data_IF_757426885688
#
_entry.id   IF_757426885688
#
_cell.length_a   1.000
_cell.length_b   1.000
_cell.length_c   1.000
_cell.angle_alpha   90.00
_cell.angle_beta   90.00
_cell.angle_gamma   90.00
#
_symmetry.space_group_name_H-M   'P 1'
#
loop_
_entity.id
_entity.type
_entity.pdbx_description
1 polymer ?
#
# COMPACT_ATOMS: atom_id res chain seq x y z
N UNK A 1 -14.21 -17.94 -23.35
CA UNK A 1 -14.52 -18.41 -21.98
C UNK A 1 -13.52 -17.58 -20.82
N UNK A 2 -13.99 -16.56 -20.47
CA UNK A 2 -13.15 -15.52 -19.57
C UNK A 2 -12.96 -15.94 -18.20
N UNK A 3 -11.86 -16.79 -17.82
CA UNK A 3 -11.92 -16.97 -16.64
C UNK A 3 -10.37 -16.47 -16.25
N UNK A 4 -10.32 -15.03 -15.84
CA UNK A 4 -9.34 -13.68 -14.97
C UNK A 4 -9.82 -14.17 -13.49
N UNK A 5 -9.83 -15.16 -13.00
CA UNK A 5 -10.34 -15.11 -11.62
C UNK A 5 -8.97 -14.64 -10.93
N UNK A 6 -9.27 -13.17 -10.79
CA UNK A 6 -8.36 -12.51 -9.67
C UNK A 6 -8.22 -13.63 -8.69
N UNK A 7 -7.63 -14.50 -8.59
CA UNK A 7 -6.82 -15.16 -7.33
C UNK A 7 -6.61 -14.71 -6.52
N UNK A 8 -7.90 -14.37 -5.45
CA UNK A 8 -7.38 -13.22 -4.16
C UNK A 8 -7.17 -14.32 -3.14
N UNK A 9 -5.57 -14.11 -3.16
CA UNK A 9 -5.11 -14.43 -2.11
C UNK A 9 -5.57 -14.56 -0.58
N UNK A 10 -5.90 -15.70 -0.05
CA UNK A 10 -5.94 -15.89 1.42
C UNK A 10 -5.32 -14.28 1.95
N UNK A 11 -6.09 -13.11 2.69
CA UNK A 11 -4.82 -12.46 3.50
C UNK A 11 -4.49 -12.67 4.74
N UNK A 12 -2.95 -12.81 4.75
CA UNK A 12 -2.07 -13.22 5.71
C UNK A 12 -3.15 -12.41 6.98
N UNK A 13 -3.42 -13.40 7.94
CA UNK A 13 -4.03 -13.01 9.14
C UNK A 13 -3.03 -12.16 10.16
N UNK A 14 -1.77 -12.46 10.53
CA UNK A 14 -1.05 -11.84 10.25
C UNK A 14 -0.01 -10.89 9.51
N UNK A 15 0.34 -9.55 10.36
CA UNK A 15 1.42 -8.35 9.36
C UNK A 15 2.93 -9.37 8.79
N UNK A 16 3.22 -8.82 7.45
CA UNK A 16 4.72 -9.21 7.47
C UNK A 16 5.77 -8.63 7.92
N UNK A 17 5.25 -7.15 8.32
CA UNK A 17 6.36 -6.68 8.98
C UNK A 17 5.76 -5.31 10.02
N UNK A 18 6.31 -4.86 10.86
CA UNK A 18 5.77 -4.11 12.00
C UNK A 18 5.12 -2.71 11.25
N UNK A 19 4.26 -2.01 11.91
CA UNK A 19 3.92 -0.59 11.05
C UNK A 19 4.45 0.51 12.19
N UNK A 20 5.25 0.76 11.72
CA UNK A 20 6.23 2.14 11.98
C UNK A 20 5.15 3.41 12.41
N UNK A 21 5.74 4.16 12.20
CA UNK A 21 5.10 6.14 12.23
C UNK A 21 4.51 5.98 11.13
N UNK A 22 3.23 6.52 10.76
CA UNK A 22 2.28 6.22 9.82
C UNK A 22 2.02 8.35 9.64
N UNK A 23 2.21 8.31 8.17
CA UNK A 23 2.61 9.59 7.81
C UNK A 23 1.49 9.92 6.88
N UNK A 24 0.10 10.67 6.63
CA UNK A 24 -0.47 10.67 5.71
C UNK A 24 -0.46 12.04 4.67
N UNK A 25 -0.32 12.14 3.42
CA UNK A 25 -0.52 13.20 2.88
C UNK A 25 -1.37 14.36 3.24
N UNK A 26 -1.18 15.98 2.78
CA UNK A 26 -2.18 15.92 3.02
C UNK A 26 -3.66 16.22 2.14
N UNK A 27 -3.79 15.79 1.14
CA UNK A 27 -4.87 15.12 0.52
C UNK A 27 -5.48 14.15 1.06
N UNK A 28 -4.77 12.85 1.09
CA UNK A 28 -5.27 11.93 1.98
C UNK A 28 -5.78 12.34 2.92
N UNK A 29 -5.65 13.11 3.97
CA UNK A 29 -5.63 13.28 5.28
C UNK A 29 -7.34 14.19 4.63
N UNK A 30 -7.01 14.93 4.15
CA UNK A 30 -8.46 15.90 3.87
C UNK A 30 -9.43 14.58 3.39
N UNK A 31 -9.31 13.85 2.17
CA UNK A 31 -9.92 12.75 1.90
C UNK A 31 -10.69 12.02 3.15
N UNK A 32 -9.78 11.86 3.98
CA UNK A 32 -10.13 10.63 5.69
C UNK A 32 -10.83 11.81 6.23
N UNK A 33 -10.45 12.96 6.31
CA UNK A 33 -11.31 14.01 6.95
C UNK A 33 -12.69 14.37 7.12
N UNK A 34 -12.85 14.12 5.26
CA UNK A 34 -14.80 13.73 4.88
C UNK A 34 -14.80 12.27 4.67
N UNK A 35 -14.59 11.60 4.87
CA UNK A 35 -15.14 10.05 5.01
C UNK A 35 -15.36 9.70 3.90
N UNK A 36 -14.66 9.93 2.69
CA UNK A 36 -14.07 9.68 1.48
C UNK A 36 -13.36 8.54 1.37
N UNK A 37 -12.44 8.06 1.96
CA UNK A 37 -11.69 7.00 2.21
C UNK A 37 -11.47 6.73 3.24
N UNK A 38 -10.75 5.28 3.67
CA UNK A 38 -10.46 4.70 5.22
C UNK A 38 -9.22 4.39 5.05
N UNK A 39 -7.94 5.38 4.94
CA UNK A 39 -6.33 5.17 4.74
C UNK A 39 -5.62 3.79 5.71
N UNK A 40 -6.28 3.59 6.60
CA UNK A 40 -6.36 2.33 7.65
C UNK A 40 -6.05 1.15 7.05
N UNK A 41 -7.55 1.16 6.21
CA UNK A 41 -7.41 -0.63 5.79
C UNK A 41 -6.94 -0.92 4.33
N UNK A 42 -6.04 0.10 3.97
CA UNK A 42 -4.82 0.24 2.79
C UNK A 42 -3.73 -0.32 3.22
N UNK A 43 -3.54 0.56 4.23
CA UNK A 43 -2.15 0.47 5.21
C UNK A 43 -2.02 -0.94 5.85
N UNK A 44 -3.29 -1.54 6.38
CA UNK A 44 -3.29 -3.12 7.01
C UNK A 44 -3.60 -3.81 6.08
N UNK A 45 -3.69 -3.64 4.63
CA UNK A 45 -3.60 -5.04 3.40
C UNK A 45 -1.95 -4.76 3.15
N UNK A 46 -1.44 -3.59 3.18
CA UNK A 46 -0.26 -3.37 2.72
C UNK A 46 0.53 -3.83 3.50
N UNK A 47 0.66 -3.87 5.21
CA UNK A 47 1.03 -4.84 5.70
C UNK A 47 0.65 -6.23 5.81
N UNK A 48 -0.12 -7.03 5.49
CA UNK A 48 -0.18 -8.08 5.16
C UNK A 48 0.25 -8.78 3.36
N UNK A 49 0.97 -7.95 3.28
CA UNK A 49 1.31 -8.30 1.63
C UNK A 49 -0.42 -8.44 0.54
N UNK A 50 -0.87 -7.22 1.09
CA UNK A 50 -1.75 -7.24 -0.16
C UNK A 50 -1.82 -6.16 -0.68
N UNK A 51 -1.13 -5.81 -1.91
CA UNK A 51 0.04 -4.78 -2.31
C UNK A 51 -1.00 -3.93 -3.33
N UNK A 52 -2.06 -4.84 -3.50
CA UNK A 52 -3.54 -4.08 -4.64
C UNK A 52 -2.74 -4.37 -5.63
N UNK A 53 -2.96 -3.26 -6.62
CA UNK A 53 -3.03 -3.21 -8.56
C UNK A 53 -1.74 -2.84 -8.31
N UNK A 54 -0.06 -3.87 -7.88
CA UNK A 54 1.02 -4.05 -8.51
C UNK A 54 1.05 -4.89 -9.63
N UNK A 55 2.48 -5.03 -11.14
CA UNK A 55 2.58 -6.03 -11.47
C UNK A 55 3.47 -7.01 -10.60
N UNK A 56 3.67 -8.06 -11.31
CA UNK A 56 4.49 -9.25 -10.44
C UNK A 56 5.99 -9.15 -10.39
N UNK A 57 6.51 -7.81 -11.13
CA UNK A 57 8.01 -7.26 -11.15
C UNK A 57 8.02 -6.92 -9.52
N UNK A 58 7.06 -6.02 -9.39
CA UNK A 58 6.91 -5.21 -8.23
C UNK A 58 6.85 -6.07 -6.97
N UNK A 59 5.59 -6.96 -6.99
CA UNK A 59 5.32 -7.81 -6.13
C UNK A 59 6.63 -8.38 -5.50
N UNK A 60 7.45 -9.24 -6.45
CA UNK A 60 8.78 -10.11 -6.16
C UNK A 60 10.11 -8.74 -5.98
N UNK A 61 10.10 -7.77 -6.44
CA UNK A 61 10.49 -6.67 -5.43
C UNK A 61 10.07 -6.39 -3.98
N UNK A 62 9.04 -6.17 -3.69
CA UNK A 62 8.48 -6.60 -2.38
C UNK A 62 8.90 -7.32 -1.40
N UNK A 63 8.87 -8.74 -1.68
CA UNK A 63 9.18 -9.57 -1.59
C UNK A 63 10.54 -9.87 -0.90
N UNK A 64 11.54 -9.15 -1.85
CA UNK A 64 13.05 -9.14 -1.83
C UNK A 64 13.39 -7.62 -0.54
N UNK A 65 12.56 -6.93 -0.45
CA UNK A 65 12.59 -5.95 0.33
C UNK A 65 12.27 -6.15 1.76
N UNK A 66 11.51 -6.90 1.40
CA UNK A 66 11.01 -7.42 3.29
C UNK A 66 12.32 -8.29 3.73
N UNK A 67 13.17 -8.77 2.82
CA UNK A 67 14.40 -9.65 3.54
C UNK A 67 15.76 -8.76 3.40
N UNK A 68 15.95 -7.66 2.74
CA UNK A 68 16.63 -6.60 2.36
C UNK A 68 16.43 -5.55 2.82
N UNK A 69 15.82 -4.93 4.10
CA UNK A 69 15.45 -3.99 4.42
C UNK A 69 15.17 -2.74 3.30
N UNK A 70 14.85 -3.37 2.25
CA UNK A 70 13.96 -2.63 0.88
C UNK A 70 12.67 -1.83 1.65
N UNK A 71 12.33 -0.87 0.51
CA UNK A 71 11.32 -0.02 0.95
C UNK A 71 10.32 -0.74 -0.32
N UNK A 72 8.80 -0.88 0.71
CA UNK A 72 7.83 -1.50 0.32
C UNK A 72 6.65 -0.60 -0.52
N UNK A 73 6.43 -0.86 -1.70
CA UNK A 73 5.77 0.11 -2.22
C UNK A 73 3.89 -0.97 -2.71
N UNK A 74 2.90 -0.55 -2.21
CA UNK A 74 1.58 -0.96 -2.57
C UNK A 74 0.80 0.25 -3.81
N UNK A 75 -0.12 0.06 -4.45
CA UNK A 75 -0.88 1.09 -4.88
C UNK A 75 -2.60 0.38 -4.93
N UNK A 76 -3.12 0.87 -4.69
CA UNK A 76 -4.95 0.76 -4.95
C UNK A 76 -5.93 1.94 -5.81
N UNK A 77 -6.32 1.38 -6.40
CA UNK A 77 -7.03 1.69 -6.83
C UNK A 77 -8.80 1.60 -6.23
N UNK A 78 -9.19 2.52 -5.57
CA UNK A 78 -10.49 3.10 -4.94
C UNK A 78 -11.44 3.25 -5.73
N UNK A 79 -11.18 4.36 -6.64
CA UNK A 79 -12.28 4.63 -8.11
C UNK A 79 -12.08 4.69 -9.19
N UNK A 80 -12.24 4.70 -10.38
CA UNK A 80 -11.33 4.76 -11.83
C UNK A 80 -10.64 6.16 -11.87
N UNK A 81 -10.93 7.33 -10.97
CA UNK A 81 -10.51 8.48 -10.37
C UNK A 81 -9.32 8.65 -9.39
N UNK A 82 -10.06 7.94 -8.48
CA UNK A 82 -8.62 7.96 -7.09
C UNK A 82 -8.16 6.99 -7.07
N UNK A 83 -6.40 6.92 -6.45
CA UNK A 83 -5.85 5.81 -6.53
C UNK A 83 -5.33 6.01 -5.20
N UNK A 84 -4.77 5.39 -4.86
CA UNK A 84 -3.93 5.71 -2.90
C UNK A 84 -2.80 4.52 -3.35
N UNK A 85 -1.53 5.19 -2.92
CA UNK A 85 -0.43 4.63 -2.74
C UNK A 85 0.29 4.46 -1.86
N UNK A 86 0.38 3.53 -1.11
CA UNK A 86 0.83 3.44 0.31
C UNK A 86 2.41 3.00 0.20
N UNK A 87 3.44 3.85 1.05
CA UNK A 87 4.98 3.20 1.03
C UNK A 87 5.57 2.97 2.35
N UNK A 88 6.40 2.17 2.60
CA UNK A 88 7.42 1.80 3.77
C UNK A 88 8.54 2.03 3.11
N UNK A 89 9.14 3.13 4.22
CA UNK A 89 10.95 3.08 3.86
C UNK A 89 11.68 1.65 4.01
N UNK A 90 12.87 1.95 3.85
CA UNK A 90 13.82 0.53 3.73
C UNK A 90 14.11 0.50 5.12
N UNK A 91 13.84 0.88 6.35
CA UNK A 91 14.16 0.59 7.94
C UNK A 91 12.69 0.45 8.29
N UNK A 92 11.83 0.24 7.29
CA UNK A 92 10.29 0.31 7.73
C UNK A 92 9.64 1.19 9.06
N UNK A 93 10.80 1.81 9.58
CA UNK A 93 10.11 2.49 10.60
C UNK A 93 8.98 3.90 10.18
N UNK A 94 8.73 4.00 8.73
CA UNK A 94 7.90 5.32 8.17
C UNK A 94 6.92 4.51 7.37
N UNK A 95 5.93 4.90 7.72
CA UNK A 95 4.79 4.12 6.32
C UNK A 95 4.08 5.56 5.41
N UNK A 96 4.33 5.85 4.45
CA UNK A 96 3.67 7.03 3.94
C UNK A 96 1.97 6.29 2.72
N UNK A 97 1.05 7.39 3.25
CA UNK A 97 0.32 7.28 2.74
C UNK A 97 -0.37 8.73 1.90
N UNK A 98 -0.27 8.37 0.30
CA UNK A 98 -0.71 9.53 -0.96
C UNK A 98 -1.05 9.09 -1.90
N UNK A 99 -1.78 10.38 -2.68
CA UNK A 99 -2.25 9.92 -4.11
C UNK A 99 -0.78 10.11 -5.30
N UNK A 100 -1.28 9.69 -6.29
CA UNK A 100 0.05 9.24 -7.10
C UNK A 100 0.60 10.36 -7.88
N UNK A 101 0.03 11.54 -8.07
CA UNK A 101 0.14 12.70 -8.32
C UNK A 101 1.05 13.53 -6.73
N UNK A 102 1.45 13.09 -6.56
CA UNK A 102 1.99 13.82 -4.87
C UNK A 102 3.53 13.24 -5.29
N UNK A 103 4.65 14.10 -4.75
CA UNK A 103 5.98 13.97 -4.91
C UNK A 103 6.41 12.88 -3.93
N UNK A 104 6.96 11.34 -4.24
CA UNK A 104 7.19 10.64 -3.09
C UNK A 104 8.20 11.81 -1.80
N UNK A 105 7.74 11.86 -0.97
CA UNK A 105 9.02 12.04 0.02
C UNK A 105 8.91 11.40 1.56
N UNK A 106 9.72 10.40 1.09
CA UNK A 106 10.32 9.34 1.96
C UNK A 106 11.67 9.89 2.82
#
# INVERSE_FOLDING_TARGET
MLSHLIRRREPHVQPLFTLGSLKLSDKVHWLASKGLIDPLSYVQRHLRGDWGDVNEASRKANVVALEQEGPVRSRYRITPQLELIVITGDDHSTTIVQLPEERETI
#
